data_IF_237674066654
#
_entry.id   IF_237674066654
#
_cell.length_a   1.000
_cell.length_b   1.000
_cell.length_c   1.000
_cell.angle_alpha   90.00
_cell.angle_beta   90.00
_cell.angle_gamma   90.00
#
_symmetry.space_group_name_H-M   'P 1'
#
loop_
_entity.id
_entity.type
_entity.pdbx_description
1 polymer ?
#
# COMPACT_ATOMS: atom_id res chain seq x y z
N UNK A 1 -20.25 10.40 13.44
CA UNK A 1 -19.09 9.72 12.53
C UNK A 1 -19.89 10.33 10.74
N UNK A 2 -18.97 11.47 10.37
CA UNK A 2 -19.54 11.95 8.83
C UNK A 2 -18.99 10.63 7.64
N UNK A 3 -19.93 9.65 6.85
CA UNK A 3 -19.84 9.36 6.01
C UNK A 3 -19.35 10.12 5.06
N UNK A 4 -18.06 9.44 4.47
CA UNK A 4 -17.27 9.77 3.31
C UNK A 4 -18.34 9.52 2.19
N UNK A 5 -19.90 10.11 1.75
CA UNK A 5 -20.49 9.85 0.95
C UNK A 5 -19.80 10.79 -0.38
N UNK A 6 -19.77 9.62 -1.27
CA UNK A 6 -19.26 9.91 -2.67
C UNK A 6 -17.78 9.03 -3.22
N UNK A 7 -17.39 8.73 -2.59
CA UNK A 7 -16.19 8.20 -3.18
C UNK A 7 -16.31 6.63 -3.23
N UNK A 8 -16.90 5.79 -4.20
CA UNK A 8 -17.06 4.90 -4.41
C UNK A 8 -16.23 3.84 -5.53
N UNK A 9 -15.20 3.25 -4.83
CA UNK A 9 -14.00 2.98 -5.62
C UNK A 9 -15.03 2.33 -7.92
N UNK A 10 -14.42 2.65 -8.41
CA UNK A 10 -15.00 2.65 -10.18
C UNK A 10 -15.31 0.81 -10.63
N UNK A 11 -14.09 0.06 -9.45
CA UNK A 11 -13.87 -1.21 -9.87
C UNK A 11 -13.24 -2.03 -8.82
N UNK A 12 -13.75 -3.14 -8.62
CA UNK A 12 -13.46 -3.78 -7.33
C UNK A 12 -12.06 -4.87 -7.41
N UNK A 13 -11.35 -4.27 -6.54
CA UNK A 13 -9.83 -5.44 -6.76
C UNK A 13 -8.57 -4.32 -7.28
N UNK A 14 -7.50 -3.80 -6.17
CA UNK A 14 -6.21 -3.27 -6.77
C UNK A 14 -5.71 -4.69 -7.02
N UNK A 15 -5.54 -4.56 -8.22
CA UNK A 15 -4.18 -5.68 -9.32
C UNK A 15 -2.57 -4.84 -9.23
N UNK A 16 -1.81 -4.88 -8.40
CA UNK A 16 -0.47 -4.17 -8.07
C UNK A 16 0.40 -4.71 -9.16
N UNK A 17 -0.16 -6.00 -9.73
CA UNK A 17 0.99 -6.50 -11.09
C UNK A 17 0.70 -5.78 -12.35
N UNK A 18 -0.67 -5.79 -12.46
CA UNK A 18 -1.15 -5.17 -14.03
C UNK A 18 -0.81 -3.43 -14.05
N UNK A 19 -0.75 -2.99 -12.60
CA UNK A 19 -0.62 -1.42 -12.91
C UNK A 19 0.79 -1.65 -12.94
N UNK A 20 1.85 -2.35 -12.16
CA UNK A 20 3.14 -2.52 -12.23
C UNK A 20 3.91 -2.74 -13.87
N UNK A 21 2.91 -3.55 -14.46
CA UNK A 21 3.27 -4.28 -16.45
C UNK A 21 2.90 -3.01 -16.94
N UNK A 22 1.46 -2.41 -16.54
CA UNK A 22 1.15 -1.28 -18.01
C UNK A 22 2.40 -0.03 -17.38
N UNK A 23 2.80 0.41 -16.19
CA UNK A 23 3.69 1.35 -15.98
C UNK A 23 5.14 0.94 -17.10
N UNK A 24 5.40 -0.07 -16.72
CA UNK A 24 6.38 -0.77 -17.71
C UNK A 24 6.57 -0.59 -18.99
N UNK A 25 5.31 -0.46 -19.40
CA UNK A 25 4.84 -0.02 -20.83
C UNK A 25 4.77 1.28 -21.32
N UNK A 26 4.38 2.27 -20.49
CA UNK A 26 4.02 3.31 -20.63
C UNK A 26 5.12 4.46 -19.90
N UNK A 27 5.84 4.32 -19.06
CA UNK A 27 6.77 5.53 -18.28
C UNK A 27 8.52 4.39 -18.49
N UNK A 28 8.79 5.31 -20.14
CA UNK A 28 9.92 5.18 -20.25
C UNK A 28 11.11 6.12 -19.99
N UNK A 29 10.20 6.95 -19.51
CA UNK A 29 11.70 7.83 -18.35
C UNK A 29 11.82 7.72 -17.27
N UNK A 30 13.24 7.80 -16.78
CA UNK A 30 13.26 7.76 -15.33
C UNK A 30 12.47 9.03 -13.92
N UNK A 31 11.86 7.97 -13.54
CA UNK A 31 10.40 8.60 -12.50
C UNK A 31 10.73 7.96 -10.98
N UNK A 32 10.20 8.91 -10.45
CA UNK A 32 9.84 8.57 -8.76
C UNK A 32 8.11 8.04 -8.60
N UNK A 33 8.28 6.38 -8.44
CA UNK A 33 7.27 5.78 -7.52
C UNK A 33 6.79 5.63 -6.71
N UNK A 34 5.70 6.02 -6.27
CA UNK A 34 5.04 5.98 -4.59
C UNK A 34 4.03 5.12 -4.78
N UNK A 35 4.15 3.99 -3.94
CA UNK A 35 3.15 2.86 -4.45
C UNK A 35 2.62 3.29 -2.99
N UNK A 36 1.08 3.47 -2.40
CA UNK A 36 0.63 3.42 -1.41
C UNK A 36 -0.32 2.18 -1.31
N UNK A 37 -0.21 1.44 -0.43
CA UNK A 37 -1.18 -0.02 -0.19
C UNK A 37 -1.12 -0.38 0.83
N UNK A 38 -1.81 -1.26 1.37
CA UNK A 38 -2.20 -1.91 2.48
C UNK A 38 -1.21 -3.19 1.91
N UNK A 39 -1.10 -3.82 1.13
CA UNK A 39 -0.45 -4.97 -0.12
C UNK A 39 -0.99 -5.91 1.28
N UNK A 40 -2.20 -6.36 0.59
CA UNK A 40 -2.71 -8.11 1.07
C UNK A 40 -2.06 -9.16 0.36
N UNK A 41 -2.22 -8.92 -1.14
CA UNK A 41 -1.09 -10.06 -1.12
C UNK A 41 -0.23 -9.70 -1.90
N UNK A 42 1.14 -10.46 -2.28
CA UNK A 42 2.22 -10.28 -2.73
C UNK A 42 3.00 -11.08 -3.49
N UNK A 43 2.29 -11.23 -5.08
CA UNK A 43 2.50 -12.33 -6.01
C UNK A 43 4.12 -12.47 -6.02
N UNK A 44 4.53 -13.08 -6.76
CA UNK A 44 6.03 -13.36 -7.07
C UNK A 44 5.90 -12.64 -8.53
N UNK A 45 5.39 -12.73 -9.33
CA UNK A 45 5.07 -11.87 -10.33
C UNK A 45 5.21 -10.35 -10.29
N UNK A 46 4.37 -10.03 -9.28
CA UNK A 46 4.55 -8.49 -8.39
C UNK A 46 5.20 -8.00 -7.97
N UNK A 47 6.26 -9.29 -7.44
CA UNK A 47 7.85 -8.48 -7.30
C UNK A 47 8.82 -8.39 -8.01
N UNK A 48 8.63 -9.31 -9.23
CA UNK A 48 9.37 -9.06 -9.99
C UNK A 48 9.37 -7.83 -10.96
N UNK A 49 8.34 -7.70 -11.11
CA UNK A 49 7.68 -6.62 -11.88
C UNK A 49 7.78 -5.10 -11.31
N UNK A 50 8.07 -5.13 -9.95
CA UNK A 50 8.55 -3.85 -9.16
C UNK A 50 9.74 -3.86 -9.39
N UNK A 51 10.67 -4.86 -8.97
CA UNK A 51 12.43 -5.04 -9.57
C UNK A 51 12.69 -4.32 -11.02
N UNK A 52 11.93 -4.96 -11.72
CA UNK A 52 12.01 -4.39 -13.43
C UNK A 52 11.72 -2.78 -12.83
N UNK A 53 10.61 -2.34 -12.69
CA UNK A 53 10.54 -1.05 -13.11
C UNK A 53 11.98 0.11 -11.90
N UNK A 54 12.30 -1.14 -10.91
CA UNK A 54 13.36 -0.25 -9.99
C UNK A 54 14.63 0.07 -10.38
N UNK A 55 14.84 -1.04 -12.42
CA UNK A 55 16.20 -0.90 -12.36
C UNK A 55 16.06 0.57 -13.01
N UNK A 56 15.15 1.43 -13.72
CA UNK A 56 14.88 2.61 -14.43
C UNK A 56 14.26 3.54 -13.47
N UNK A 57 13.65 3.55 -12.12
CA UNK A 57 12.46 4.03 -11.27
C UNK A 57 13.14 4.18 -9.75
N UNK A 58 13.27 5.03 -9.27
CA UNK A 58 12.96 4.88 -8.06
C UNK A 58 11.56 5.03 -7.59
N UNK A 59 11.31 3.66 -6.54
CA UNK A 59 10.65 3.47 -6.07
C UNK A 59 10.53 3.12 -4.37
N UNK A 60 9.32 3.95 -3.75
CA UNK A 60 9.08 4.01 -2.75
C UNK A 60 7.95 3.18 -2.24
N UNK A 61 7.79 2.12 -1.23
CA UNK A 61 6.67 1.48 -0.48
C UNK A 61 6.26 2.54 0.64
N UNK A 62 4.49 2.47 0.60
CA UNK A 62 3.96 3.16 1.81
C UNK A 62 3.00 2.16 2.10
N UNK A 63 2.91 1.40 3.09
CA UNK A 63 2.55 0.43 4.02
C UNK A 63 1.06 1.32 4.84
N UNK A 64 0.18 1.14 3.90
CA UNK A 64 -0.94 1.17 5.18
C UNK A 64 -1.11 0.23 6.17
N UNK A 65 -0.32 0.28 7.43
CA UNK A 65 -0.83 -0.54 8.07
C UNK A 65 -2.39 -0.37 8.64
N UNK A 66 -3.09 -1.70 9.25
CA UNK A 66 -4.23 -1.25 9.63
C UNK A 66 -3.97 -1.24 10.95
N UNK A 67 -4.66 -0.44 11.34
CA UNK A 67 -4.61 -0.42 12.47
C UNK A 67 -5.12 -1.83 13.47
N UNK A 68 -4.46 -2.88 14.29
CA UNK A 68 -5.36 -4.39 14.15
C UNK A 68 -6.89 -3.60 15.70
N UNK A 69 -7.47 -4.21 15.80
CA UNK A 69 -8.76 -4.09 16.32
C UNK A 69 -8.25 -4.22 17.93
N UNK A 70 -7.51 -3.90 17.98
CA UNK A 70 -6.53 -4.28 19.93
C UNK A 70 -7.29 -3.70 20.57
N UNK A 71 -8.34 -2.71 20.94
CA UNK A 71 -9.55 -2.51 21.84
C UNK A 71 -10.86 -2.81 21.43
N UNK A 72 -11.04 -4.17 20.53
CA UNK A 72 -12.58 -4.85 21.04
C UNK A 72 -12.41 -5.58 22.34
N UNK A 73 -13.60 -5.57 23.09
CA UNK A 73 -13.42 -6.51 24.35
C UNK A 73 -12.97 -8.05 24.08
N UNK A 74 -12.32 -9.23 24.03
CA UNK A 74 -12.48 -10.21 24.10
C UNK A 74 -14.01 -11.11 24.03
N UNK A 75 -14.14 -11.61 22.79
CA UNK A 75 -15.45 -12.17 23.24
C UNK A 75 -16.54 -11.08 21.86
N UNK A 76 -15.88 -9.74 21.60
CA UNK A 76 -16.59 -9.15 21.06
C UNK A 76 -16.48 -8.93 19.21
N UNK A 77 -17.67 -8.95 18.48
CA UNK A 77 -17.21 -9.53 17.25
C UNK A 77 -17.96 -7.82 16.28
N UNK A 78 -16.72 -7.66 15.55
CA UNK A 78 -17.26 -5.97 14.61
C UNK A 78 -17.64 -6.65 13.14
N UNK A 79 -18.97 -6.44 13.06
CA UNK A 79 -19.59 -6.29 11.87
C UNK A 79 -18.77 -5.31 10.66
N UNK A 80 -17.63 -5.79 9.66
CA UNK A 80 -17.33 -4.60 8.80
C UNK A 80 -18.05 -5.05 7.47
N UNK A 81 -18.00 -3.71 7.14
CA UNK A 81 -18.75 -3.57 4.96
C UNK A 81 -17.43 -3.49 4.85
N UNK A 82 -17.00 -4.61 3.98
CA UNK A 82 -15.74 -3.85 3.24
C UNK A 82 -16.23 -2.83 1.76
N UNK A 83 -15.51 -1.80 1.82
CA UNK A 83 -15.76 -0.72 0.87
C UNK A 83 -15.49 -1.24 -0.12
N UNK A 84 -14.64 -1.99 -0.82
CA UNK A 84 -14.37 -2.63 -2.11
C UNK A 84 -15.22 -3.49 -2.63
N UNK A 85 -15.39 -4.95 -1.69
CA UNK A 85 -16.46 -5.99 -2.21
C UNK A 85 -17.74 -5.87 -1.73
N UNK A 86 -18.00 -5.38 -1.45
CA UNK A 86 -19.58 -4.49 -0.21
C UNK A 86 -19.98 -5.36 0.28
N UNK A 87 -18.93 -6.51 0.85
CA UNK A 87 -19.29 -8.07 1.64
C UNK A 87 -19.18 -7.50 3.26
N UNK A 88 -20.57 -8.12 3.65
CA UNK A 88 -20.32 -7.89 5.23
C UNK A 88 -19.59 -9.03 5.84
N UNK A 89 -18.38 -8.83 6.46
CA UNK A 89 -17.66 -9.45 7.53
C UNK A 89 -17.86 -9.78 9.09
N UNK A 90 -17.60 -10.79 9.63
CA UNK A 90 -17.86 -10.78 11.14
C UNK A 90 -16.40 -11.08 11.62
N UNK A 91 -15.66 -9.96 11.95
CA UNK A 91 -14.54 -10.40 12.39
C UNK A 91 -14.41 -10.39 13.63
N UNK A 92 -13.82 -11.42 14.27
CA UNK A 92 -13.69 -11.80 16.00
C UNK A 92 -12.63 -11.18 16.10
N UNK A 93 -12.85 -10.82 17.52
CA UNK A 93 -11.70 -10.18 18.36
C UNK A 93 -10.63 -11.15 18.77
N UNK A 94 -9.70 -11.72 17.15
CA UNK A 94 -8.97 -12.96 17.40
C UNK A 94 -7.60 -11.84 17.85
N UNK A 95 -6.79 -12.17 18.75
CA UNK A 95 -5.24 -11.55 18.31
C UNK A 95 -4.21 -12.21 17.70
N UNK A 96 -4.25 -12.69 16.96
CA UNK A 96 -3.07 -12.76 15.28
C UNK A 96 -2.91 -11.55 14.78
N UNK A 97 -1.71 -11.22 15.50
CA UNK A 97 -1.21 -9.98 14.89
C UNK A 97 -0.29 -10.26 13.40
N UNK A 98 -1.06 -10.99 12.52
CA UNK A 98 0.40 -10.70 11.45
C UNK A 98 0.90 -9.44 10.87
N UNK A 99 1.12 -8.41 11.50
CA UNK A 99 1.42 -7.83 11.22
C UNK A 99 2.94 -7.50 11.33
N UNK A 100 3.81 -8.15 12.17
CA UNK A 100 5.19 -8.29 12.03
C UNK A 100 5.48 -8.98 11.15
N UNK A 101 5.46 -9.85 10.61
CA UNK A 101 5.74 -11.21 9.18
C UNK A 101 5.62 -10.45 8.27
N UNK A 102 3.89 -9.59 8.21
CA UNK A 102 3.90 -8.61 6.73
C UNK A 102 5.06 -7.71 6.69
N UNK A 103 5.35 -6.79 7.72
CA UNK A 103 6.35 -5.91 7.97
C UNK A 103 7.65 -6.23 7.18
N UNK A 104 8.14 -7.15 7.98
CA UNK A 104 9.00 -8.26 7.25
C UNK A 104 9.42 -8.06 5.99
N UNK A 105 8.10 -9.21 5.21
CA UNK A 105 8.56 -9.42 3.93
C UNK A 105 8.42 -7.64 3.25
N UNK A 106 7.92 -7.10 3.45
CA UNK A 106 7.91 -5.63 2.96
C UNK A 106 8.55 -4.98 2.80
N UNK A 107 9.95 -5.19 3.72
CA UNK A 107 10.84 -4.45 4.26
C UNK A 107 12.18 -4.90 3.16
N UNK A 108 11.89 -6.35 3.42
CA UNK A 108 12.69 -7.19 2.37
C UNK A 108 12.79 -6.70 0.99
N UNK A 109 11.47 -6.77 0.54
CA UNK A 109 10.89 -6.46 -0.82
C UNK A 109 11.35 -4.89 -0.98
N UNK A 110 11.50 -3.55 -0.35
CA UNK A 110 11.69 -2.54 -0.27
C UNK A 110 13.31 -2.69 0.01
N UNK A 111 13.55 -2.95 0.45
CA UNK A 111 15.85 -3.55 0.48
C UNK A 111 16.28 -3.60 -0.98
N UNK A 112 15.53 -5.03 -1.18
CA UNK A 112 15.46 -5.73 -2.68
C UNK A 112 15.10 -4.53 -4.15
N UNK A 113 14.38 -3.47 -3.98
CA UNK A 113 13.97 -2.26 -4.78
C UNK A 113 15.47 -1.16 -4.41
N UNK A 114 16.12 -1.42 -3.44
CA UNK A 114 17.13 -0.12 -3.12
C UNK A 114 16.04 0.96 -2.43
N UNK A 115 15.26 0.49 -1.79
CA UNK A 115 14.39 1.94 -1.02
C UNK A 115 13.85 1.49 0.06
N UNK A 116 13.46 2.27 0.83
CA UNK A 116 12.81 2.25 2.29
C UNK A 116 11.38 2.32 2.06
N UNK A 117 11.34 1.65 2.80
CA UNK A 117 9.39 1.03 3.36
C UNK A 117 8.74 2.17 4.15
N UNK A 118 7.97 2.47 4.06
CA UNK A 118 7.41 3.80 5.29
C UNK A 118 6.05 3.50 5.30
N UNK A 119 6.20 3.29 6.70
CA UNK A 119 4.88 3.21 7.32
C UNK A 119 4.02 4.08 7.65
N UNK A 120 2.76 3.78 7.10
CA UNK A 120 1.62 4.96 6.90
C UNK A 120 0.40 4.67 8.23
N UNK A 121 0.78 5.54 9.35
CA UNK A 121 -0.34 5.14 10.52
C UNK A 121 -1.00 6.39 10.88
N UNK A 122 -2.18 5.82 11.08
CA UNK A 122 -3.22 7.67 11.60
C UNK A 122 -2.54 8.44 12.41
N UNK A 123 -1.75 8.29 13.36
CA UNK A 123 -0.72 9.05 14.47
C UNK A 123 0.63 9.78 13.57
N UNK A 124 0.87 9.20 12.77
CA UNK A 124 2.13 9.75 11.66
C UNK A 124 1.82 10.26 10.35
N UNK A 125 1.24 11.30 9.92
CA UNK A 125 0.95 11.68 8.90
C UNK A 125 2.34 11.63 7.98
N UNK A 126 2.43 10.60 6.53
CA UNK A 126 3.67 10.77 5.85
C UNK A 126 4.07 12.26 4.94
N UNK A 127 3.28 13.28 5.26
CA UNK A 127 3.24 14.19 4.29
C UNK A 127 4.89 14.90 4.17
N UNK A 128 5.25 14.40 5.08
CA UNK A 128 7.18 15.02 5.39
C UNK A 128 7.86 13.90 5.08
N UNK A 129 7.70 13.07 5.17
CA UNK A 129 8.51 11.79 4.58
C UNK A 129 8.07 11.60 3.07
N UNK A 130 7.33 11.63 2.60
CA UNK A 130 6.82 11.60 0.66
C UNK A 130 7.53 12.76 0.00
N UNK A 131 7.49 13.76 1.23
CA UNK A 131 7.66 15.65 0.53
C UNK A 131 9.35 15.38 -0.02
N UNK A 132 9.80 15.07 1.14
CA UNK A 132 11.67 14.71 1.50
C UNK A 132 12.03 13.51 0.33
N UNK A 133 11.09 12.68 0.38
CA UNK A 133 11.44 11.37 -1.06
C UNK A 133 11.19 11.85 -2.37
N UNK A 134 9.82 13.00 -2.15
CA UNK A 134 9.97 13.16 -3.83
C UNK A 134 10.76 14.60 -3.95
N UNK A 135 11.28 15.55 -3.40
CA UNK A 135 12.10 16.63 -3.18
C UNK A 135 13.58 16.18 -3.67
N UNK A 136 14.44 15.22 -2.48
CA UNK A 136 15.38 14.62 -2.69
C UNK A 136 15.85 14.16 -4.32
N UNK A 137 15.17 14.21 -5.16
CA UNK A 137 15.12 13.71 -6.85
C UNK A 137 15.39 15.23 -7.94
N UNK A 138 16.06 14.73 -9.30
CA UNK A 138 15.89 15.74 -10.14
C UNK A 138 14.68 15.11 -10.71
N UNK A 139 13.19 16.22 -10.41
CA UNK A 139 12.46 16.40 -11.16
C UNK A 139 11.18 14.97 -11.14
N UNK A 140 10.48 14.85 -10.92
CA UNK A 140 9.23 13.88 -10.66
C UNK A 140 8.07 14.49 -11.80
N UNK A 141 6.93 13.62 -12.43
CA UNK A 141 5.64 14.28 -12.50
C UNK A 141 4.54 13.29 -11.85
N UNK A 142 3.88 13.68 -11.07
CA UNK A 142 2.84 13.22 -10.26
C UNK A 142 1.51 12.42 -11.53
N UNK A 143 1.23 11.30 -11.46
CA UNK A 143 0.54 11.17 -12.25
C UNK A 143 -0.84 10.20 -11.28
N UNK A 144 -1.74 11.26 -11.53
CA UNK A 144 -3.16 11.13 -10.41
C UNK A 144 -3.83 9.85 -11.28
N UNK A 145 -4.16 8.59 -10.61
CA UNK A 145 -6.16 8.15 -11.65
C UNK A 145 -6.57 8.15 -10.97
#
# INVERSE_FOLDING_TARGET
LQTLEGISPAHCGTNLATVCASLLKTVNRPSRLVVISDFPEITDDCRDLLRQLSLHHDIMLCWLAEQPYHNLPVGSFLAIREAESGRNGLHAANGENDQPQRRALLADLAASLGSELLSLTPDRPPAEALLDYLQAGKSCTIVHH
#
